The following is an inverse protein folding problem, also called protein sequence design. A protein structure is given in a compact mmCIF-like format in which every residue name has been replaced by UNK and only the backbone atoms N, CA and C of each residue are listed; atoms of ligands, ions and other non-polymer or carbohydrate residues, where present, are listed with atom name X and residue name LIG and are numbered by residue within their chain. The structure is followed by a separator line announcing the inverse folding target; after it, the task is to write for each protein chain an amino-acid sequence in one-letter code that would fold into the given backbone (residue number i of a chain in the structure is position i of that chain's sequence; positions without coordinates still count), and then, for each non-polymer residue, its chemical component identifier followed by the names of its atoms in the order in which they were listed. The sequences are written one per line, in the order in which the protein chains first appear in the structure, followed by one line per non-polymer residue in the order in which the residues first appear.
data_IF_007253955202
#
_entry.id   IF_007253955202
#
_cell.length_a   1.000
_cell.length_b   1.000
_cell.length_c   1.000
_cell.angle_alpha   90.00
_cell.angle_beta   90.00
_cell.angle_gamma   90.00
#
_symmetry.space_group_name_H-M   'P 1'
#
loop_
_entity.id
_entity.type
_entity.pdbx_description
1 polymer ?
#
# COMPACT_ATOMS: atom_id res chain seq x y z
N UNK A 1 21.33 6.93 -4.21
CA UNK A 1 20.21 8.24 -4.54
C UNK A 1 20.09 8.38 -5.71
N UNK A 2 20.92 9.30 -6.54
CA UNK A 2 20.48 9.63 -7.93
C UNK A 2 21.10 8.41 -8.68
N UNK A 3 21.72 7.22 -8.67
CA UNK A 3 22.09 5.79 -9.41
C UNK A 3 20.73 5.33 -9.45
N UNK A 4 20.09 4.91 -8.67
CA UNK A 4 18.71 4.49 -8.31
C UNK A 4 17.40 4.43 -9.11
N UNK A 5 17.60 6.36 -9.11
CA UNK A 5 16.79 6.88 -10.14
C UNK A 5 16.65 7.20 -11.60
N UNK A 6 18.35 6.61 -11.84
CA UNK A 6 18.18 7.15 -13.24
C UNK A 6 18.25 5.11 -14.00
N UNK A 7 18.57 4.37 -12.98
CA UNK A 7 18.60 2.63 -13.54
C UNK A 7 16.90 2.73 -13.37
N UNK A 8 16.06 3.26 -12.51
CA UNK A 8 14.35 3.66 -12.61
C UNK A 8 13.81 4.02 -13.79
N UNK A 9 14.40 5.07 -14.18
CA UNK A 9 14.05 6.19 -14.96
C UNK A 9 14.43 4.85 -16.65
N UNK A 10 15.30 4.63 -16.58
CA UNK A 10 15.62 3.48 -17.97
C UNK A 10 14.17 2.20 -17.82
N UNK A 11 14.22 1.53 -16.43
CA UNK A 11 13.02 0.53 -16.67
C UNK A 11 11.68 1.13 -17.13
N UNK A 12 11.51 2.33 -16.50
CA UNK A 12 9.92 3.25 -16.99
C UNK A 12 9.92 3.12 -18.41
N UNK A 13 11.32 3.59 -19.12
CA UNK A 13 10.85 4.20 -20.15
C UNK A 13 10.40 2.76 -21.09
N UNK A 14 11.48 1.97 -20.45
CA UNK A 14 10.78 0.39 -21.09
C UNK A 14 9.25 -0.28 -20.77
N UNK A 15 8.48 0.40 -19.88
CA UNK A 15 6.89 -0.63 -19.30
C UNK A 15 5.81 0.65 -20.38
N UNK A 16 5.44 -0.46 -20.53
CA UNK A 16 4.33 -0.25 -21.49
C UNK A 16 2.85 0.47 -20.47
N UNK A 17 3.03 -0.03 -19.15
CA UNK A 17 1.88 0.55 -17.82
C UNK A 17 2.68 0.33 -16.59
N UNK A 18 2.43 1.26 -15.96
CA UNK A 18 3.06 1.09 -14.47
C UNK A 18 1.36 1.11 -13.29
N UNK A 19 1.89 -0.38 -12.43
CA UNK A 19 0.71 -0.36 -11.73
C UNK A 19 1.54 0.19 -10.29
N UNK A 20 0.60 1.46 -10.02
CA UNK A 20 1.13 1.90 -8.73
C UNK A 20 0.41 2.16 -7.77
N UNK A 21 0.51 1.33 -6.67
CA UNK A 21 0.49 0.52 -5.53
C UNK A 21 -0.10 1.45 -4.10
N UNK A 22 -0.55 1.56 -3.97
CA UNK A 22 -1.26 2.42 -2.79
C UNK A 22 -2.09 2.02 -1.78
N UNK A 23 -1.91 1.87 -0.21
CA UNK A 23 -2.51 1.65 0.65
C UNK A 23 -3.65 2.05 0.77
N UNK A 24 -4.60 1.32 0.56
CA UNK A 24 -6.16 1.65 -0.10
C UNK A 24 -6.80 2.45 1.72
N UNK A 25 -5.96 2.62 2.98
CA UNK A 25 -6.39 3.70 3.74
C UNK A 25 -5.83 5.24 3.87
N UNK A 26 -4.37 5.19 2.90
CA UNK A 26 -4.33 6.64 2.42
C UNK A 26 -3.61 6.43 1.04
N UNK A 27 -4.70 6.34 0.21
CA UNK A 27 -4.86 7.16 -1.30
C UNK A 27 -3.68 7.92 -1.83
N UNK A 28 -4.19 8.69 -1.39
CA UNK A 28 -3.46 10.31 -1.57
C UNK A 28 -2.02 10.88 -1.00
N UNK A 29 -1.79 10.38 -0.06
CA UNK A 29 -0.63 10.63 1.15
C UNK A 29 0.48 9.31 0.13
N UNK A 30 -0.07 8.33 -0.44
CA UNK A 30 0.61 7.21 -1.01
C UNK A 30 0.90 7.57 -2.17
N UNK A 31 0.24 8.50 -2.88
CA UNK A 31 0.22 8.85 -4.42
C UNK A 31 1.33 9.69 -4.55
N UNK A 32 2.49 9.32 -5.13
CA UNK A 32 3.67 10.42 -5.20
C UNK A 32 3.58 10.97 -6.99
N UNK A 33 4.28 12.13 -6.75
CA UNK A 33 3.78 13.21 -8.10
C UNK A 33 4.58 12.51 -9.30
N UNK A 34 6.42 12.23 -8.75
CA UNK A 34 7.38 12.00 -9.68
C UNK A 34 7.34 10.81 -10.72
N UNK A 35 5.93 9.99 -10.59
CA UNK A 35 5.55 8.87 -11.12
C UNK A 35 4.80 9.68 -12.88
N UNK A 36 3.91 10.81 -12.22
CA UNK A 36 3.69 11.02 -13.56
C UNK A 36 4.17 11.70 -14.30
N UNK A 37 6.12 11.88 -13.65
CA UNK A 37 7.40 12.92 -14.74
C UNK A 37 7.38 12.22 -15.97
N UNK A 38 7.17 10.26 -16.15
CA UNK A 38 7.31 9.47 -17.14
C UNK A 38 6.50 9.35 -18.58
N UNK A 39 5.36 10.21 -18.40
CA UNK A 39 4.34 10.39 -19.13
C UNK A 39 3.78 9.12 -19.58
N UNK A 40 3.52 7.78 -18.19
CA UNK A 40 3.11 6.64 -18.77
C UNK A 40 1.95 6.00 -18.42
N UNK A 41 0.98 5.54 -18.98
CA UNK A 41 -0.36 5.19 -18.10
C UNK A 41 0.12 4.46 -17.14
N UNK A 42 -0.99 4.97 -16.39
CA UNK A 42 -0.75 4.48 -14.79
C UNK A 42 -2.49 4.12 -14.27
N UNK A 43 -2.06 2.87 -13.98
CA UNK A 43 -3.20 1.86 -13.29
C UNK A 43 -2.84 2.32 -11.29
N UNK A 44 -3.64 2.51 -10.75
CA UNK A 44 -3.33 2.86 -9.12
C UNK A 44 -4.05 1.84 -8.84
N UNK A 45 -3.07 0.48 -7.81
CA UNK A 45 -4.16 -0.25 -7.45
C UNK A 45 -3.72 -0.12 -5.79
N UNK A 46 -5.25 0.45 -5.28
CA UNK A 46 -5.67 0.57 -3.81
C UNK A 46 -5.53 -0.71 -2.98
N UNK A 47 -4.17 -1.22 -2.32
CA UNK A 47 -4.40 -2.60 -1.68
C UNK A 47 -4.87 -2.29 -0.38
N UNK A 48 -4.84 -3.65 0.31
CA UNK A 48 -5.15 -3.92 1.39
C UNK A 48 -7.10 -3.38 1.96
N UNK A 49 -7.62 -3.16 0.87
CA UNK A 49 -9.23 -2.96 0.97
C UNK A 49 -9.80 -3.41 2.15
N UNK A 50 -9.47 -4.48 2.33
CA UNK A 50 -9.95 -5.93 3.84
C UNK A 50 -9.45 -5.08 4.99
N UNK A 51 -8.87 -3.93 5.04
CA UNK A 51 -8.60 -2.39 6.04
C UNK A 51 -9.07 -1.64 6.17
N UNK A 52 -9.69 -1.39 5.09
CA UNK A 52 -10.33 0.10 4.41
C UNK A 52 -11.46 0.52 4.62
N UNK A 53 -12.29 1.56 5.01
CA UNK A 53 -13.18 2.08 5.34
C UNK A 53 -13.71 2.74 3.88
N UNK A 54 -14.22 1.82 2.66
CA UNK A 54 -14.52 2.00 1.43
C UNK A 54 -15.43 3.04 1.29
N UNK A 55 -16.53 2.85 2.16
CA UNK A 55 -17.26 3.71 2.05
C UNK A 55 -17.49 5.49 1.90
N UNK A 56 -16.51 5.81 2.64
CA UNK A 56 -15.84 7.16 2.51
C UNK A 56 -14.73 7.49 1.35
N UNK A 57 -14.97 6.73 0.25
CA UNK A 57 -13.99 6.77 -1.08
C UNK A 57 -14.76 6.60 -1.67
N UNK A 58 -14.19 7.54 -2.98
CA UNK A 58 -14.33 7.53 -4.03
C UNK A 58 -13.59 7.59 -5.51
N UNK A 59 -13.24 6.17 -5.62
CA UNK A 59 -12.03 6.30 -6.88
C UNK A 59 -12.34 6.65 -8.57
N UNK A 60 -11.34 7.00 -8.85
CA UNK A 60 -11.13 7.60 -10.03
C UNK A 60 -11.23 6.23 -11.38
N UNK A 61 -11.22 7.17 -12.36
CA UNK A 61 -11.29 5.78 -13.59
C UNK A 61 -9.95 4.93 -13.40
N UNK A 62 -8.86 5.68 -12.93
CA UNK A 62 -7.45 4.43 -13.05
C UNK A 62 -7.33 3.84 -12.07
N UNK A 63 -7.73 4.32 -10.80
CA UNK A 63 -8.14 3.58 -9.39
C UNK A 63 -8.95 2.27 -9.59
N UNK A 64 -8.10 1.26 -8.87
CA UNK A 64 -8.96 -0.14 -8.48
C UNK A 64 -8.82 -0.80 -7.16
N UNK A 65 -9.87 -1.50 -6.76
CA UNK A 65 -9.72 -1.61 -5.52
C UNK A 65 -9.50 -2.97 -5.16
N UNK A 66 -8.59 -3.67 -4.28
CA UNK A 66 -7.46 -4.33 -4.08
C UNK A 66 -7.60 -4.95 -3.14
N UNK A 67 -7.69 -6.63 -2.39
CA UNK A 67 -6.97 -7.05 -1.66
C UNK A 67 -6.48 -8.45 -2.40
N UNK A 68 -4.71 -8.37 -2.18
CA UNK A 68 -3.82 -9.29 -2.20
C UNK A 68 -4.44 -10.88 -1.79
N UNK A 69 -5.21 -10.39 -0.53
CA UNK A 69 -5.52 -11.83 0.12
C UNK A 69 -6.74 -12.41 -0.19
N UNK A 70 -7.39 -12.02 -1.34
CA UNK A 70 -8.67 -12.43 -1.70
C UNK A 70 -8.17 -14.02 -3.01
N UNK A 71 -8.73 -14.68 -2.85
CA UNK A 71 -8.79 -16.02 -4.02
C UNK A 71 -8.85 -15.40 -5.44
N UNK A 72 -9.69 -14.51 -5.44
CA UNK A 72 -10.02 -14.02 -7.08
C UNK A 72 -9.20 -12.78 -7.24
N UNK A 73 -8.47 -12.37 -6.45
CA UNK A 73 -7.45 -11.20 -6.69
C UNK A 73 -6.77 -11.53 -8.28
N UNK A 74 -6.07 -12.51 -8.08
CA UNK A 74 -4.96 -12.04 -9.21
C UNK A 74 -5.88 -12.03 -10.90
N UNK A 75 -7.39 -13.26 -10.78
CA UNK A 75 -7.97 -13.11 -12.27
C UNK A 75 -8.68 -11.51 -12.04
N UNK A 76 -9.33 -10.58 -10.96
CA UNK A 76 -10.21 -9.37 -10.57
C UNK A 76 -8.37 -8.56 -11.49
N UNK A 77 -7.86 -8.63 -11.19
CA UNK A 77 -6.67 -7.54 -11.43
C UNK A 77 -5.85 -7.78 -12.94
N UNK A 78 -5.83 -9.24 -13.78
CA UNK A 78 -5.52 -9.46 -14.79
C UNK A 78 -6.62 -8.87 -15.36
N UNK A 79 -8.47 -8.44 -15.27
CA UNK A 79 -9.13 -8.40 -16.38
C UNK A 79 -9.20 -6.69 -16.43
N UNK A 80 -8.95 -6.29 -15.66
CA UNK A 80 -8.65 -4.69 -14.78
C UNK A 80 -7.48 -3.78 -15.71
N UNK A 81 -6.45 -5.00 -15.49
CA UNK A 81 -5.40 -4.40 -16.77
C UNK A 81 -5.07 -4.72 -18.15
N UNK A 82 -6.32 -5.79 -18.90
CA UNK A 82 -6.63 -6.22 -20.13
C UNK A 82 -7.67 -4.71 -20.31
N UNK A 83 -8.55 -4.62 -19.37
CA UNK A 83 -9.89 -3.40 -19.93
C UNK A 83 -8.81 -2.33 -20.11
N UNK A 84 -7.99 -1.97 -19.01
CA UNK A 84 -7.08 -0.90 -18.82
C UNK A 84 -6.05 -0.33 -21.05
N UNK A 85 -5.91 -1.92 -20.94
CA UNK A 85 -5.03 -1.57 -22.06
C UNK A 85 -5.43 -1.91 -23.42
N UNK A 86 -6.87 -2.36 -23.52
CA UNK A 86 -8.08 -2.75 -24.34
C UNK A 86 -7.65 -1.35 -25.48
N UNK A 87 -7.73 -0.24 -25.36
CA UNK A 87 -7.62 0.58 -26.49
C UNK A 87 -6.04 0.20 -27.25
N UNK A 88 -5.46 0.54 -26.32
CA UNK A 88 -3.79 0.45 -26.88
C UNK A 88 -3.47 -1.00 -27.71
N UNK A 89 -4.17 -1.93 -27.23
CA UNK A 89 -3.80 -3.29 -28.05
C UNK A 89 -5.05 -3.38 -29.51
N UNK A 90 -5.65 -2.74 -29.49
CA UNK A 90 -6.53 -2.92 -30.62
C UNK A 90 -5.75 -1.74 -31.47
N UNK A 91 -5.29 -0.43 -31.24
CA UNK A 91 -4.48 0.19 -32.22
C UNK A 91 -2.87 -0.99 -33.00
N UNK A 92 -2.32 -1.43 -32.01
CA UNK A 92 -1.55 -1.81 -32.25
C UNK A 92 -1.61 -3.57 -33.17
N UNK A 93 -3.24 -3.91 -33.08
CA UNK A 93 -3.80 -5.24 -33.72
C UNK A 93 -3.54 -4.21 -35.22
N UNK A 94 -4.32 -3.07 -35.20
CA UNK A 94 -4.55 -2.67 -36.74
C UNK A 94 -3.47 -1.89 -37.38
N UNK A 95 -1.93 -2.06 -36.44
CA UNK A 95 -1.06 -1.70 -36.96
C UNK A 95 -0.23 -2.93 -37.48
N UNK A 96 -0.93 -4.00 -37.53
CA UNK A 96 -0.44 -5.23 -38.01
C UNK A 96 0.08 -6.09 -37.05
N UNK A 97 0.39 -6.34 -35.95
CA UNK A 97 0.90 -6.99 -34.84
C UNK A 97 -0.25 -7.69 -34.68
N UNK A 98 0.44 -8.98 -34.81
CA UNK A 98 -0.64 -10.19 -34.09
C UNK A 98 -1.16 -10.56 -32.71
N UNK A 99 0.18 -10.66 -32.67
CA UNK A 99 -0.25 -11.04 -30.60
C UNK A 99 0.66 -9.58 -30.09
N UNK A 100 0.50 -8.77 -30.20
CA UNK A 100 0.54 -8.07 -28.98
C UNK A 100 0.89 -7.79 -27.64
N UNK A 101 2.27 -7.95 -27.28
CA UNK A 101 2.45 -7.58 -25.76
C UNK A 101 2.77 -6.59 -24.68
N UNK A 102 2.75 -6.53 -23.62
CA UNK A 102 2.80 -5.37 -23.10
C UNK A 102 3.43 -5.67 -21.63
N UNK A 103 4.79 -4.96 -21.29
CA UNK A 103 5.54 -4.69 -20.01
C UNK A 103 4.87 -3.90 -18.78
N UNK A 104 4.57 -4.55 -18.01
CA UNK A 104 4.41 -4.16 -16.82
C UNK A 104 5.50 -3.61 -15.73
N UNK A 105 4.99 -2.38 -14.86
CA UNK A 105 6.25 -2.12 -13.59
C UNK A 105 5.28 -2.21 -12.47
N UNK A 106 5.46 -2.60 -11.27
CA UNK A 106 4.88 -2.17 -10.23
C UNK A 106 5.84 -0.93 -9.23
N UNK A 107 5.63 -0.01 -8.88
CA UNK A 107 5.43 1.13 -7.87
C UNK A 107 4.87 1.29 -6.73
N UNK A 108 5.32 1.64 -5.47
CA UNK A 108 4.71 2.56 -4.62
C UNK A 108 5.50 2.36 -3.39
N UNK A 109 5.37 3.02 -2.18
CA UNK A 109 6.00 3.23 -1.13
C UNK A 109 6.17 1.45 -0.42
N UNK A 110 7.13 1.82 0.64
CA UNK A 110 7.13 0.40 1.60
C UNK A 110 6.24 -0.19 1.94
N UNK A 111 5.72 -1.23 2.25
CA UNK A 111 4.57 -1.93 2.79
C UNK A 111 3.40 -1.68 2.63
N UNK A 112 3.08 -1.20 1.12
CA UNK A 112 1.90 -0.77 0.89
C UNK A 112 1.31 -2.27 0.07
N UNK A 113 2.45 -3.33 -0.03
CA UNK A 113 2.08 -4.54 -0.80
C UNK A 113 2.52 -4.91 -1.44
N UNK A 114 3.50 -4.68 -3.04
CA UNK A 114 4.03 -4.55 -3.99
C UNK A 114 4.52 -6.08 -4.17
N UNK A 115 4.68 -6.44 -3.31
CA UNK A 115 5.82 -7.98 -3.31
C UNK A 115 4.54 -9.09 -3.08
N UNK A 116 3.80 -8.86 -2.82
CA UNK A 116 2.30 -9.64 -2.43
C UNK A 116 1.48 -8.93 -3.95
N UNK A 117 1.46 -7.99 -4.41
CA UNK A 117 1.16 -8.23 -5.56
C UNK A 117 1.66 -8.65 -6.44
N UNK A 118 3.26 -8.46 -6.85
CA UNK A 118 4.42 -9.24 -7.58
C UNK A 118 3.99 -10.83 -7.64
N UNK A 119 3.96 -11.19 -5.97
CA UNK A 119 3.53 -12.66 -6.09
C UNK A 119 2.30 -13.33 -6.60
N UNK A 120 1.14 -12.49 -6.43
CA UNK A 120 0.02 -12.55 -7.34
C UNK A 120 0.25 -12.67 -8.46
N UNK A 121 0.85 -11.61 -9.19
CA UNK A 121 0.37 -12.11 -10.99
C UNK A 121 1.61 -12.98 -11.52
N UNK A 122 2.98 -13.55 -10.65
CA UNK A 122 3.54 -14.60 -10.96
C UNK A 122 2.36 -15.88 -10.95
N UNK A 123 2.19 -16.17 -9.78
CA UNK A 123 1.44 -16.98 -9.36
C UNK A 123 2.19 -18.35 -9.60
N UNK A 124 1.86 -19.75 -8.96
CA UNK A 124 3.09 -21.02 -9.05
C UNK A 124 3.38 -20.97 -10.29
N UNK A 125 3.17 -20.96 -11.31
CA UNK A 125 3.93 -21.61 -12.27
C UNK A 125 4.70 -20.62 -13.35
N UNK A 126 4.60 -19.49 -12.51
CA UNK A 126 5.94 -18.38 -13.05
C UNK A 126 7.49 -18.55 -13.42
N UNK A 127 7.26 -18.48 -14.61
CA UNK A 127 8.97 -19.04 -15.49
C UNK A 127 9.88 -17.38 -15.23
N UNK A 128 10.88 -17.53 -14.68
CA UNK A 128 11.45 -16.39 -15.13
C UNK A 128 12.60 -16.71 -16.53
N UNK A 129 11.81 -15.69 -17.47
CA UNK A 129 12.11 -15.78 -18.40
C UNK A 129 13.57 -15.58 -18.47
N UNK A 130 14.45 -16.32 -18.65
CA UNK A 130 16.22 -16.07 -18.95
C UNK A 130 16.34 -16.12 -20.26
N UNK A 131 16.79 -15.03 -20.90
CA UNK A 131 17.34 -14.82 -22.31
C UNK A 131 15.96 -14.67 -23.35
N UNK A 132 15.51 -13.71 -24.31
CA UNK A 132 15.24 -13.08 -25.27
C UNK A 132 16.53 -12.32 -25.20
N UNK A 133 17.10 -12.62 -27.05
CA UNK A 133 18.24 -12.28 -27.50
C UNK A 133 17.30 -11.05 -28.06
N UNK A 134 18.35 -9.84 -27.34
CA UNK A 134 17.75 -8.33 -27.50
C UNK A 134 18.09 -7.47 -26.78
N UNK A 135 18.08 -7.69 -25.23
CA UNK A 135 18.26 -6.89 -23.87
C UNK A 135 18.97 -7.47 -22.66
N UNK A 136 20.50 -6.46 -23.47
CA UNK A 136 21.77 -7.21 -22.93
C UNK A 136 21.61 -6.23 -21.30
N UNK A 137 20.27 -6.05 -20.63
CA UNK A 137 20.31 -5.06 -19.08
C UNK A 137 19.14 -5.14 -18.38
N UNK A 138 18.36 -5.89 -18.41
CA UNK A 138 17.14 -6.34 -17.67
C UNK A 138 17.12 -7.36 -17.31
N UNK A 139 17.62 -7.69 -15.94
CA UNK A 139 18.00 -9.02 -15.49
C UNK A 139 17.34 -9.76 -14.76
N UNK A 140 15.32 -9.29 -14.74
CA UNK A 140 14.59 -10.03 -14.42
C UNK A 140 13.52 -9.95 -14.75
N UNK A 141 12.85 -10.73 -15.79
CA UNK A 141 11.59 -10.56 -17.06
C UNK A 141 10.82 -11.42 -16.33
N UNK A 142 9.47 -11.24 -15.71
CA UNK A 142 8.40 -12.06 -15.66
C UNK A 142 7.68 -12.40 -16.16
N UNK A 143 7.36 -14.00 -16.72
CA UNK A 143 6.18 -13.70 -17.44
C UNK A 143 4.85 -14.26 -16.59
N UNK A 144 4.01 -13.32 -16.84
CA UNK A 144 2.55 -13.57 -16.41
C UNK A 144 1.41 -14.16 -17.36
N UNK A 145 1.53 -13.55 -18.63
CA UNK A 145 0.99 -14.70 -19.09
C UNK A 145 1.49 -14.60 -21.03
N UNK A 146 0.79 -15.13 -21.61
CA UNK A 146 1.19 -14.69 -23.23
C UNK A 146 1.29 -12.99 -23.75
N UNK A 147 0.61 -12.36 -23.36
CA UNK A 147 0.54 -10.92 -23.72
C UNK A 147 1.02 -10.30 -22.26
N UNK A 148 1.36 -10.35 -21.45
CA UNK A 148 1.99 -9.57 -19.87
C UNK A 148 2.86 -10.17 -19.58
N UNK A 149 3.85 -9.07 -19.16
CA UNK A 149 5.19 -9.26 -18.61
C UNK A 149 5.61 -8.24 -17.46
N UNK A 150 6.11 -8.94 -16.50
CA UNK A 150 6.45 -7.36 -15.41
C UNK A 150 8.01 -7.57 -15.44
N UNK A 151 8.48 -6.30 -15.37
CA UNK A 151 9.91 -5.95 -15.68
C UNK A 151 10.04 -5.82 -13.74
N UNK A 152 11.03 -6.40 -13.42
CA UNK A 152 11.55 -6.69 -11.98
C UNK A 152 12.04 -5.30 -11.95
N UNK A 153 11.59 -4.29 -11.10
CA UNK A 153 12.15 -3.34 -10.33
C UNK A 153 12.69 -3.04 -8.60
N UNK A 154 13.79 -2.84 -8.66
CA UNK A 154 14.40 -2.80 -7.26
C UNK A 154 13.64 -1.90 -6.74
N UNK A 155 13.53 -2.02 -4.99
CA UNK A 155 12.60 -1.17 -4.22
C UNK A 155 12.98 0.36 -4.26
N UNK A 156 12.30 1.23 -4.49
CA UNK A 156 11.86 2.82 -4.84
C UNK A 156 11.74 2.92 -3.47
N UNK A 157 12.60 3.91 -2.59
CA UNK A 157 12.71 5.18 -1.63
C UNK A 157 11.97 6.50 -2.01
N UNK A 158 11.28 6.87 -1.43
CA UNK A 158 10.53 8.13 -1.63
C UNK A 158 11.34 9.84 -1.22
N UNK A 159 10.74 10.45 -1.33
CA UNK A 159 11.57 12.26 -1.12
C UNK A 159 11.39 12.25 0.04
N UNK A 160 11.46 13.00 0.99
CA UNK A 160 11.90 13.18 2.17
C UNK A 160 10.09 13.97 2.67
N UNK A 161 9.57 13.18 3.16
CA UNK A 161 8.20 14.15 4.06
C UNK A 161 8.63 14.64 5.38
N UNK A 162 8.44 16.25 4.92
CA UNK A 162 8.46 17.02 6.09
C UNK A 162 7.30 17.44 7.23
N UNK A 163 6.24 17.09 6.64
CA UNK A 163 5.12 16.96 7.45
C UNK A 163 4.76 16.26 7.95
N UNK A 164 4.62 16.45 9.31
CA UNK A 164 4.78 15.44 10.78
C UNK A 164 3.05 15.01 10.77
N UNK A 165 2.19 15.12 10.32
CA UNK A 165 0.84 14.86 10.16
C UNK A 165 0.55 13.26 9.22
N UNK A 166 1.56 13.81 8.06
CA UNK A 166 1.91 12.67 7.03
C UNK A 166 2.94 11.97 7.25
N UNK A 167 3.65 11.86 8.08
CA UNK A 167 4.43 10.78 8.60
C UNK A 167 3.61 10.16 9.58
N UNK A 168 2.96 10.42 10.70
CA UNK A 168 2.33 9.64 11.48
C UNK A 168 1.04 8.80 10.92
N UNK A 169 0.24 9.07 9.33
CA UNK A 169 -0.45 8.33 9.45
C UNK A 169 -0.08 7.56 7.95
N UNK A 170 1.57 7.64 7.71
CA UNK A 170 2.38 6.71 6.73
C UNK A 170 2.70 5.32 7.75
N UNK A 171 2.93 6.00 9.20
CA UNK A 171 2.85 5.43 9.89
C UNK A 171 2.18 4.34 10.59
N UNK A 172 0.61 4.48 10.38
CA UNK A 172 -0.32 3.70 10.78
C UNK A 172 -0.92 2.82 9.68
N UNK A 173 -0.09 3.21 8.42
CA UNK A 173 -0.47 2.00 7.42
C UNK A 173 0.60 1.35 7.45
N UNK A 174 2.12 1.51 8.20
CA UNK A 174 3.15 0.87 8.05
C UNK A 174 4.02 1.14 7.12
N UNK A 175 3.71 2.39 6.36
CA UNK A 175 4.81 2.49 5.48
C UNK A 175 5.79 3.01 5.72
N UNK A 176 6.27 3.96 6.28
CA UNK A 176 7.76 3.74 7.42
C UNK A 176 7.78 3.20 8.47
N UNK A 177 8.73 2.90 9.05
CA UNK A 177 9.44 2.52 10.19
C UNK A 177 8.71 3.13 11.28
N UNK A 178 8.26 2.68 12.27
CA UNK A 178 7.40 2.98 13.97
C UNK A 178 9.09 4.17 14.65
N UNK A 179 9.79 3.21 14.62
CA UNK A 179 11.23 3.64 14.79
C UNK A 179 12.09 4.75 14.68
N UNK A 180 11.23 5.41 13.94
CA UNK A 180 11.42 6.64 13.36
C UNK A 180 11.02 7.74 13.61
N UNK A 181 9.97 7.73 14.47
CA UNK A 181 9.20 8.42 15.40
C UNK A 181 8.52 8.08 16.57
N UNK A 182 8.19 9.43 17.34
CA UNK A 182 7.66 8.93 18.66
C UNK A 182 6.11 8.41 18.57
N UNK A 183 6.19 6.73 19.18
CA UNK A 183 5.38 6.15 19.22
C UNK A 183 3.81 6.55 20.12
N UNK A 184 4.55 7.19 21.08
CA UNK A 184 3.18 8.00 21.88
C UNK A 184 2.85 8.90 20.50
N UNK A 185 2.90 9.84 20.45
CA UNK A 185 2.84 11.09 19.23
C UNK A 185 1.95 10.49 18.48
N UNK A 186 2.30 9.47 17.91
CA UNK A 186 1.94 8.65 16.74
C UNK A 186 0.48 8.18 17.20
N UNK A 187 0.59 7.39 18.09
CA UNK A 187 -1.03 6.55 18.65
C UNK A 187 -1.51 7.28 19.41
N UNK A 188 -1.23 8.80 20.20
CA UNK A 188 -2.05 10.22 20.45
C UNK A 188 -2.52 10.45 19.33
N UNK A 189 -2.15 10.74 17.98
CA UNK A 189 -2.61 11.36 16.96
C UNK A 189 -4.17 10.62 16.48
N UNK A 190 -3.08 9.17 16.51
CA UNK A 190 -4.18 7.99 15.93
C UNK A 190 -5.47 7.73 16.89
N UNK A 191 -5.59 8.10 18.16
CA UNK A 191 -6.54 8.03 19.57
C UNK A 191 -7.72 9.27 18.59
N UNK A 192 -7.25 10.29 18.79
CA UNK A 192 -7.63 11.47 18.70
C UNK A 192 -8.22 11.49 17.51
N UNK A 193 -7.99 11.16 16.33
CA UNK A 193 -8.53 10.57 14.82
C UNK A 193 -9.70 9.65 14.92
N UNK A 194 -9.40 8.34 15.99
CA UNK A 194 -10.21 7.63 15.92
C UNK A 194 -11.85 7.76 16.78
N UNK A 195 -11.56 8.55 17.98
CA UNK A 195 -12.34 9.28 18.85
C UNK A 195 -13.26 10.81 17.67
N UNK A 196 -12.78 10.94 17.04
CA UNK A 196 -13.15 12.07 16.10
C UNK A 196 -14.14 11.25 14.91
N UNK A 197 -13.80 10.37 14.55
CA UNK A 197 -14.12 10.03 13.27
C UNK A 197 -14.71 8.26 12.95
N UNK A 198 -14.75 7.64 14.17
CA UNK A 198 -14.85 6.05 14.41
C UNK A 198 -14.70 5.83 15.99
N UNK A 199 -15.63 6.73 16.84
CA UNK A 199 -15.42 6.47 18.09
C UNK A 199 -16.32 5.13 18.68
N UNK A 200 -17.88 5.36 17.86
CA UNK A 200 -18.27 4.37 18.38
C UNK A 200 -17.56 2.78 18.21
N UNK A 201 -16.54 2.64 17.17
CA UNK A 201 -15.93 1.40 16.86
C UNK A 201 -15.21 1.29 17.90
N UNK A 202 -13.92 1.82 18.07
CA UNK A 202 -12.84 2.16 19.09
C UNK A 202 -13.63 1.93 20.82
N UNK A 203 -15.07 2.50 21.11
CA UNK A 203 -15.69 2.15 22.22
C UNK A 203 -15.59 0.42 22.24
N UNK A 204 -16.24 0.51 21.58
CA UNK A 204 -16.78 -1.73 20.86
C UNK A 204 -15.97 -2.16 21.29
N UNK A 205 -14.72 -1.99 20.83
CA UNK A 205 -13.45 -2.84 20.65
C UNK A 205 -13.17 -2.90 22.08
N UNK A 206 -12.76 -1.76 22.52
CA UNK A 206 -11.94 -1.98 24.09
C UNK A 206 -12.73 -1.49 24.93
N UNK A 207 -14.39 -2.00 24.56
CA UNK A 207 -15.50 -1.85 25.79
C UNK A 207 -15.08 -1.22 26.83
N UNK A 208 -14.68 0.25 26.66
CA UNK A 208 -14.76 1.26 27.72
C UNK A 208 -16.71 2.29 27.62
N UNK A 209 -16.76 2.56 28.75
CA UNK A 209 -18.02 2.77 28.60
C UNK A 209 -18.23 4.76 28.22
N UNK A 210 -17.39 5.56 29.01
CA UNK A 210 -17.35 7.26 28.65
C UNK A 210 -16.10 7.34 28.27
N UNK A 211 -16.62 8.32 27.41
CA UNK A 211 -15.23 9.08 26.61
C UNK A 211 -13.73 9.81 27.57
N UNK A 212 -12.74 9.22 27.13
CA UNK A 212 -11.48 9.14 27.84
C UNK A 212 -10.53 10.12 26.97
N UNK A 213 -9.70 10.78 28.22
CA UNK A 213 -8.62 11.51 27.46
C UNK A 213 -7.30 9.91 26.51
N UNK A 214 -6.64 10.72 26.11
CA UNK A 214 -5.59 9.63 25.75
C UNK A 214 -4.66 8.90 27.22
N UNK A 215 -4.43 9.53 27.28
CA UNK A 215 -3.64 9.44 28.79
C UNK A 215 -4.56 8.25 29.68
N UNK A 216 -6.06 8.50 30.20
CA UNK A 216 -6.60 7.45 31.22
C UNK A 216 -7.18 6.61 29.86
N UNK A 217 -6.97 6.54 28.66
CA UNK A 217 -7.52 5.32 27.36
C UNK A 217 -5.72 4.55 27.98
N UNK A 218 -4.82 5.07 27.68
CA UNK A 218 -3.65 4.25 28.08
C UNK A 218 -3.81 3.66 29.47
N UNK A 219 -4.06 3.95 30.47
CA UNK A 219 -4.63 3.39 32.17
C UNK A 219 -5.37 2.36 31.79
N UNK A 220 -6.13 3.07 31.41
CA UNK A 220 -7.44 1.72 31.06
C UNK A 220 -6.83 0.28 30.35
N UNK A 221 -6.28 0.79 28.92
CA UNK A 221 -6.02 -0.42 28.44
C UNK A 221 -4.84 -1.25 28.79
N UNK A 222 -4.11 -1.00 29.60
CA UNK A 222 -2.90 -1.98 30.56
C UNK A 222 -3.82 -2.15 31.70
N UNK A 223 -4.37 -1.72 32.14
CA UNK A 223 -5.12 -2.43 33.53
C UNK A 223 -6.07 -3.47 32.75
N UNK A 224 -6.92 -3.23 31.75
CA UNK A 224 -7.91 -4.39 30.80
C UNK A 224 -6.47 -5.87 30.73
N UNK A 225 -5.15 -5.23 30.13
CA UNK A 225 -4.44 -6.38 29.51
C UNK A 225 -3.58 -6.86 30.38
N UNK A 226 -3.46 -6.61 32.16
CA UNK A 226 -2.75 -6.54 33.02
C UNK A 226 -1.37 -6.29 32.51
N UNK A 227 -1.11 -5.00 32.16
CA UNK A 227 0.81 -4.67 31.13
C UNK A 227 1.16 -3.99 33.10
N UNK A 228 1.64 -4.33 33.42
CA UNK A 228 2.50 -4.09 35.25
C UNK A 228 3.54 -4.17 34.63
N UNK A 229 4.69 -3.40 35.22
CA UNK A 229 6.19 -3.34 35.25
C UNK A 229 5.99 -3.88 36.75
N UNK A 230 7.72 -4.69 37.22
CA UNK A 230 7.78 -5.38 38.81
C UNK A 230 8.01 -5.03 39.95
N UNK A 231 7.38 -3.74 39.71
CA UNK A 231 6.65 -2.66 40.75
C UNK A 231 5.01 -2.40 41.39
N UNK A 232 4.28 -3.14 40.32
CA UNK A 232 3.29 -2.98 40.06
C UNK A 232 2.69 -1.35 39.46
N UNK A 233 3.83 -0.93 38.77
CA UNK A 233 3.10 0.41 38.24
C UNK A 233 3.24 -0.07 36.67
N UNK A 234 1.61 0.59 36.32
CA UNK A 234 1.55 0.82 34.98
C UNK A 234 2.22 0.88 33.97
N UNK A 235 2.89 -0.24 32.83
CA UNK A 235 3.90 -0.36 31.87
C UNK A 235 3.00 0.36 30.31
N UNK A 236 3.30 1.98 30.40
CA UNK A 236 2.79 2.80 29.27
C UNK A 236 3.68 2.03 28.26
N UNK A 237 4.61 2.07 28.24
CA UNK A 237 5.58 1.86 26.59
C UNK A 237 4.88 0.42 25.63
N UNK A 238 4.84 -0.55 27.26
CA UNK A 238 4.05 -1.67 26.81
C UNK A 238 2.71 -1.40 26.00
N UNK A 239 1.74 -1.12 26.94
CA UNK A 239 0.65 -0.42 26.30
C UNK A 239 0.49 0.66 25.10
N UNK A 240 1.49 1.20 24.83
CA UNK A 240 1.24 2.39 23.57
C UNK A 240 1.54 1.30 22.57
N UNK A 241 2.93 0.74 22.63
CA UNK A 241 3.11 -0.49 21.36
C UNK A 241 1.79 -1.64 21.39
N UNK A 242 1.07 -2.00 22.14
CA UNK A 242 0.19 -2.54 22.04
C UNK A 242 -0.96 -2.32 20.96
N UNK A 243 -0.99 -1.41 21.92
CA UNK A 243 -1.87 -0.05 20.94
C UNK A 243 -1.94 0.28 19.52
N UNK A 244 -0.37 0.66 19.26
CA UNK A 244 -0.13 0.91 18.10
C UNK A 244 -0.29 -0.27 17.01
N UNK A 245 0.26 -1.44 17.98
CA UNK A 245 -0.37 -2.84 16.70
C UNK A 245 -1.24 -3.67 16.38
N UNK A 246 -2.41 -2.60 17.04
CA UNK A 246 -3.81 -3.18 16.76
C UNK A 246 -4.60 -2.14 15.18
N UNK A 247 -3.53 -1.02 15.80
CA UNK A 247 -4.13 0.13 14.84
C UNK A 247 -3.39 -0.40 13.37
N UNK A 248 -2.30 -0.63 13.33
CA UNK A 248 -1.82 -1.57 12.09
C UNK A 248 -2.37 -2.31 11.21
N UNK A 249 -2.58 -3.15 12.27
CA UNK A 249 -3.11 -4.32 12.26
C UNK A 249 -4.83 -4.39 11.49
N UNK A 250 -5.24 -3.22 11.71
CA UNK A 250 -6.88 -2.84 11.26
C UNK A 250 -7.78 -3.93 12.31
N UNK A 251 -7.79 -3.86 13.63
CA UNK A 251 -8.51 -4.88 14.80
C UNK A 251 -9.36 -3.84 15.29
N UNK A 252 -9.52 -2.54 15.03
CA UNK A 252 -10.44 -1.82 15.79
C UNK A 252 -11.81 -1.78 15.16
N UNK A 253 -11.40 -0.92 13.64
CA UNK A 253 -12.22 -1.51 12.53
C UNK A 253 -11.86 -1.28 11.11
N UNK A 254 -12.44 -0.96 10.01
CA UNK A 254 -12.07 -0.47 8.82
C UNK A 254 -12.31 0.77 8.85
N UNK A 255 -10.72 1.67 8.34
CA UNK A 255 -10.34 2.95 8.38
C UNK A 255 -9.69 3.48 7.50
N UNK A 256 -10.33 4.77 7.34
CA UNK A 256 -9.83 5.50 5.68
C UNK A 256 -9.09 6.80 6.63
N UNK A 257 -7.99 7.13 6.96
CA UNK A 257 -6.89 8.12 7.85
C UNK A 257 -6.83 9.08 7.12
N UNK A 258 -7.75 9.84 5.72
CA UNK A 258 -7.73 10.85 4.58
C UNK A 258 -8.91 11.06 4.99
N UNK A 259 -10.27 10.46 5.58
CA UNK A 259 -11.46 11.02 5.99
C UNK A 259 -11.31 12.55 6.66
N UNK A 260 -12.32 13.58 6.74
CA UNK A 260 -11.89 15.14 6.87
C UNK A 260 -13.10 15.04 7.83
#
# INVERSE_FOLDING_TARGET
MKKTIDELSTIVKKADLILHVVDARCINLCSDNWIFKFNKPILKICNKVDLCDQKTIKLKENEFFLSCKNKNAKKKLINVINKFLKKRKNSLIKQGLKNPFFYLIVVGLPNVGKSCLINLLKGKKATNVKNQPATTQTKNIIKINNSLFLLDTPGILFNKIKDHLTLYKLALINAIKHDLLPLDEVTKFAYDFYVKNYYQQLKKFYHFTERLSFADFIIFLAKERKYYLSNDKIDCNRTIKAFYDDLINGKICLVNYEKK
#
